data_IF_946215455556
#
_entry.id   IF_946215455556
#
_cell.length_a   1.000
_cell.length_b   1.000
_cell.length_c   1.000
_cell.angle_alpha   90.00
_cell.angle_beta   90.00
_cell.angle_gamma   90.00
#
_symmetry.space_group_name_H-M   'P 1'
#
loop_
_entity.id
_entity.type
_entity.pdbx_description
1 polymer ?
#
# COMPACT_ATOMS: atom_id res chain seq x y z
N UNK A 1 -25.11 -11.82 1.40
CA UNK A 1 -23.79 -12.19 0.64
C UNK A 1 -22.68 -11.25 0.20
N UNK A 2 -23.24 -9.97 -0.42
CA UNK A 2 -22.36 -9.18 -1.57
C UNK A 2 -21.34 -8.18 0.30
N UNK A 3 -22.24 -7.66 0.92
CA UNK A 3 -21.65 -7.13 1.88
C UNK A 3 -20.14 -7.88 2.80
N UNK A 4 -20.48 -9.30 3.15
CA UNK A 4 -19.68 -9.84 3.63
C UNK A 4 -18.46 -10.22 2.93
N UNK A 5 -18.81 -10.05 1.57
CA UNK A 5 -17.59 -10.50 0.66
C UNK A 5 -16.68 -8.83 0.75
N UNK A 6 -17.23 -7.70 0.39
CA UNK A 6 -16.60 -6.55 1.20
C UNK A 6 -16.14 -6.35 2.17
N UNK A 7 -16.58 -7.30 3.30
CA UNK A 7 -16.18 -7.19 4.61
C UNK A 7 -14.48 -7.54 4.81
N UNK A 8 -14.27 -9.39 3.90
CA UNK A 8 -13.52 -9.95 3.62
C UNK A 8 -12.40 -9.41 2.97
N UNK A 9 -12.68 -8.04 1.70
CA UNK A 9 -11.71 -7.58 1.52
C UNK A 9 -10.89 -5.70 2.50
N UNK A 10 -11.73 -5.78 2.82
CA UNK A 10 -11.99 -4.37 3.70
C UNK A 10 -11.10 -4.21 5.23
N UNK A 11 -11.18 -5.78 5.43
CA UNK A 11 -10.35 -6.03 7.22
C UNK A 11 -9.08 -5.78 6.71
N UNK A 12 -8.57 -7.20 5.84
CA UNK A 12 -7.02 -7.26 5.10
C UNK A 12 -6.46 -6.05 4.95
N UNK A 13 -7.34 -5.50 3.59
CA UNK A 13 -6.65 -4.29 3.34
C UNK A 13 -6.54 -2.93 4.20
N UNK A 14 -6.94 -2.98 5.72
CA UNK A 14 -6.95 -1.88 6.35
C UNK A 14 -6.01 -2.12 7.30
N UNK A 15 -6.12 -3.37 7.38
CA UNK A 15 -4.79 -4.08 8.21
C UNK A 15 -3.54 -3.80 7.78
N UNK A 16 -3.29 -3.84 6.58
CA UNK A 16 -1.86 -3.83 5.47
C UNK A 16 -1.76 -2.13 5.39
N UNK A 17 -2.47 -1.41 5.26
CA UNK A 17 -2.52 0.10 5.33
C UNK A 17 -2.07 0.15 6.18
N UNK A 18 -2.72 0.19 7.49
CA UNK A 18 -1.91 0.49 8.78
C UNK A 18 -0.99 -0.06 9.56
N UNK A 19 -0.44 -0.97 8.87
CA UNK A 19 1.01 -2.17 9.22
C UNK A 19 1.88 -1.06 8.67
N UNK A 20 1.38 -0.88 7.19
CA UNK A 20 2.48 -0.05 6.37
C UNK A 20 3.07 1.91 7.18
N UNK A 21 2.04 1.99 7.34
CA UNK A 21 1.93 3.23 7.67
C UNK A 21 2.58 3.34 9.16
N UNK A 22 2.88 2.57 10.01
CA UNK A 22 3.25 2.29 10.86
C UNK A 22 4.78 2.32 11.09
N UNK A 23 5.37 0.87 9.85
CA UNK A 23 6.71 0.67 9.23
C UNK A 23 7.18 2.42 8.97
N UNK A 24 6.38 2.93 7.95
CA UNK A 24 6.85 4.31 7.55
C UNK A 24 7.25 5.50 8.77
N UNK A 25 6.64 5.31 9.59
CA UNK A 25 6.47 6.09 11.20
C UNK A 25 7.95 5.62 11.67
N UNK A 26 7.87 4.70 12.25
CA UNK A 26 9.06 4.25 12.83
C UNK A 26 10.02 3.74 12.36
N UNK A 27 10.44 4.00 11.18
CA UNK A 27 11.49 3.92 10.35
C UNK A 27 11.57 5.44 10.08
N UNK A 28 11.04 6.58 10.56
CA UNK A 28 11.16 8.10 10.52
C UNK A 28 11.87 8.43 11.80
N UNK A 29 11.30 7.56 12.71
CA UNK A 29 11.47 7.95 14.18
C UNK A 29 13.35 7.28 14.34
N UNK A 30 13.59 6.47 13.43
CA UNK A 30 14.88 5.64 13.09
C UNK A 30 15.63 6.96 12.72
N UNK A 31 15.49 7.23 11.46
CA UNK A 31 16.10 8.25 11.41
C UNK A 31 16.62 9.52 11.76
N UNK A 32 15.27 9.94 12.44
CA UNK A 32 15.44 10.79 13.42
C UNK A 32 15.89 11.00 14.75
N UNK A 33 16.37 9.89 14.81
CA UNK A 33 17.15 9.31 16.42
C UNK A 33 18.73 9.38 15.73
N UNK A 34 19.19 9.05 15.00
CA UNK A 34 20.35 8.90 14.14
C UNK A 34 21.55 10.41 14.02
N UNK A 35 19.94 11.62 13.64
CA UNK A 35 20.20 13.16 13.30
C UNK A 35 20.64 13.80 14.94
N UNK A 36 19.95 12.94 16.36
CA UNK A 36 20.23 13.45 17.09
C UNK A 36 21.73 13.43 18.06
N UNK A 37 21.86 13.80 18.74
CA UNK A 37 23.23 13.74 19.92
C UNK A 37 23.80 12.16 20.40
N UNK A 38 24.86 11.79 20.53
CA UNK A 38 24.92 10.22 21.04
C UNK A 38 24.91 10.55 22.55
N UNK A 39 24.12 9.99 23.34
CA UNK A 39 23.64 9.98 24.51
C UNK A 39 23.46 8.52 25.09
N UNK A 40 24.23 7.54 24.89
CA UNK A 40 24.10 6.02 25.29
C UNK A 40 23.58 5.85 26.25
N UNK A 41 22.70 4.82 26.56
CA UNK A 41 21.66 4.34 27.50
C UNK A 41 21.36 2.73 27.41
N UNK A 42 21.46 1.92 28.38
CA UNK A 42 21.14 0.41 28.33
C UNK A 42 19.61 0.74 28.78
N UNK A 43 18.44 0.22 27.77
CA UNK A 43 17.31 -0.14 27.88
C UNK A 43 16.73 -0.95 29.13
N UNK A 44 15.51 -0.71 29.47
CA UNK A 44 15.02 -2.01 30.06
C UNK A 44 15.16 -3.68 29.52
N UNK A 45 15.11 -3.41 29.26
CA UNK A 45 15.23 -4.68 28.08
C UNK A 45 17.05 -5.42 27.71
N UNK A 46 18.00 -4.29 28.88
CA UNK A 46 19.42 -4.99 28.88
C UNK A 46 20.15 -4.29 27.42
N UNK A 47 19.12 -3.95 26.09
CA UNK A 47 20.06 -3.28 25.04
C UNK A 47 20.49 -2.39 25.40
N UNK A 48 21.83 -1.73 24.39
CA UNK A 48 22.26 -0.52 24.01
C UNK A 48 22.31 0.17 23.06
N UNK A 49 21.26 1.73 23.43
CA UNK A 49 20.97 2.49 23.15
C UNK A 49 21.63 3.67 21.97
N UNK A 50 21.97 4.15 21.38
CA UNK A 50 22.45 5.58 20.68
C UNK A 50 22.12 6.88 21.69
N UNK A 51 20.78 6.67 21.71
CA UNK A 51 20.25 8.05 22.68
C UNK A 51 18.74 7.76 23.27
N UNK A 52 18.17 8.34 23.76
CA UNK A 52 16.56 9.12 23.87
C UNK A 52 15.90 7.98 22.56
N UNK A 53 15.79 9.25 21.76
CA UNK A 53 14.86 8.27 20.42
C UNK A 53 14.94 7.32 19.73
N UNK A 54 16.26 6.57 20.25
CA UNK A 54 16.79 5.32 19.35
C UNK A 54 16.06 4.18 20.12
N UNK A 55 15.45 4.36 21.52
CA UNK A 55 15.31 3.56 22.20
C UNK A 55 13.86 3.03 21.84
N UNK A 56 12.62 4.71 22.34
CA UNK A 56 11.70 4.55 21.87
C UNK A 56 10.85 3.98 20.80
N UNK A 57 11.85 4.45 19.63
CA UNK A 57 11.65 3.57 18.06
C UNK A 57 11.67 2.30 18.72
N UNK A 58 12.59 1.41 19.10
CA UNK A 58 12.80 0.21 19.15
C UNK A 58 11.57 -0.06 20.19
N UNK A 59 10.74 0.04 21.15
CA UNK A 59 9.93 -0.06 21.70
C UNK A 59 8.54 0.25 20.44
N UNK A 60 8.70 1.63 19.96
CA UNK A 60 7.52 1.42 18.90
C UNK A 60 7.29 0.19 17.88
N UNK A 61 9.07 -0.16 17.25
CA UNK A 61 9.36 -1.31 16.55
C UNK A 61 8.37 -2.27 16.90
N UNK A 62 9.23 -2.69 18.44
CA UNK A 62 8.33 -4.20 19.01
C UNK A 62 6.95 -4.42 19.18
N UNK A 63 5.94 -2.86 19.54
CA UNK A 63 4.53 -2.74 19.22
C UNK A 63 4.34 -3.19 18.23
N UNK A 64 4.93 -2.66 16.98
CA UNK A 64 4.55 -2.96 15.78
C UNK A 64 4.51 -4.02 15.25
N UNK A 65 5.66 -4.75 15.54
CA UNK A 65 5.99 -6.12 15.57
C UNK A 65 4.95 -7.30 16.28
N UNK A 66 4.35 -7.07 17.30
CA UNK A 66 3.73 -7.81 18.12
C UNK A 66 2.40 -7.85 17.80
N UNK A 67 1.65 -6.29 17.12
CA UNK A 67 0.29 -6.60 16.51
C UNK A 67 0.37 -6.70 15.28
N UNK A 68 1.31 -6.76 14.32
CA UNK A 68 1.66 -7.05 12.93
C UNK A 68 3.02 -7.92 12.82
N UNK A 69 2.96 -9.06 13.20
CA UNK A 69 4.09 -10.67 13.33
C UNK A 69 4.80 -10.71 11.92
N UNK A 70 3.81 -10.82 10.74
CA UNK A 70 4.27 -10.68 9.64
C UNK A 70 5.43 -10.04 8.66
N UNK A 71 5.63 -8.62 9.58
CA UNK A 71 6.86 -8.00 9.49
C UNK A 71 8.48 -8.71 10.01
N UNK A 72 8.17 -9.86 10.84
CA UNK A 72 9.18 -10.18 11.57
C UNK A 72 9.75 -11.77 10.91
N UNK A 73 8.84 -12.02 9.71
CA UNK A 73 9.36 -13.37 9.37
C UNK A 73 9.43 -13.60 7.87
N UNK A 74 8.52 -11.92 7.15
CA UNK A 74 8.31 -11.65 5.59
C UNK A 74 9.52 -10.68 5.42
N UNK A 75 10.80 -11.17 4.64
CA UNK A 75 11.70 -10.09 4.62
C UNK A 75 11.16 -8.46 3.90
N UNK A 76 12.05 -7.47 4.07
CA UNK A 76 11.84 -6.45 3.72
C UNK A 76 10.38 -5.72 2.41
N UNK A 77 11.59 -6.57 1.18
CA UNK A 77 11.00 -6.61 0.09
C UNK A 77 9.55 -7.23 0.22
N UNK A 78 8.81 -8.85 0.59
CA UNK A 78 7.82 -8.77 0.85
C UNK A 78 6.86 -8.25 1.24
N UNK A 79 7.01 -7.51 2.54
CA UNK A 79 6.04 -6.79 3.64
C UNK A 79 5.74 -5.67 2.47
N UNK A 80 6.76 -4.97 2.20
CA UNK A 80 6.24 -4.08 1.18
C UNK A 80 5.74 -3.81 0.06
N UNK A 81 5.69 -5.06 -0.64
CA UNK A 81 4.54 -5.53 -1.79
C UNK A 81 3.37 -5.87 -0.91
N UNK A 82 3.23 -6.02 0.00
CA UNK A 82 2.02 -6.96 0.85
C UNK A 82 1.49 -5.18 0.90
N UNK A 83 1.91 -4.38 1.30
CA UNK A 83 1.77 -2.72 1.83
C UNK A 83 1.13 -2.24 0.41
N UNK A 84 1.37 -2.31 -0.90
CA UNK A 84 1.28 -1.87 -1.69
C UNK A 84 -0.31 -2.89 -2.00
N UNK A 85 -0.10 -4.16 -2.54
CA UNK A 85 -1.53 -4.73 -2.61
C UNK A 85 -2.81 -4.57 -1.15
N UNK A 86 -2.32 -4.50 -0.20
CA UNK A 86 -3.77 -3.49 0.71
C UNK A 86 -4.00 -2.09 -0.03
N UNK A 87 -3.17 -1.56 -0.28
CA UNK A 87 -3.46 0.33 -0.45
C UNK A 87 -3.92 -0.01 -2.03
N UNK A 88 -3.97 -0.51 -2.78
CA UNK A 88 -4.21 -0.41 -4.30
C UNK A 88 -6.08 -1.10 -3.74
N UNK A 89 -6.18 -2.63 -3.14
CA UNK A 89 -7.13 -3.10 -2.39
C UNK A 89 -8.17 -2.07 -1.96
N UNK A 90 -7.31 -1.17 -0.95
CA UNK A 90 -8.44 -0.54 -0.04
C UNK A 90 -9.18 1.03 -1.25
N UNK A 91 -7.82 1.54 -2.24
CA UNK A 91 -8.00 2.54 -2.90
C UNK A 91 -9.01 1.89 -3.74
N UNK A 92 -9.82 0.35 -4.11
CA UNK A 92 -10.49 0.26 -5.13
C UNK A 92 -12.01 -0.28 -4.34
N UNK A 93 -11.85 -0.58 -2.80
CA UNK A 93 -13.44 -0.52 -1.81
C UNK A 93 -13.55 1.19 -1.42
N UNK A 94 -12.52 1.94 -1.47
CA UNK A 94 -13.14 3.48 -1.35
C UNK A 94 -14.10 3.61 -2.44
N UNK A 95 -13.70 3.47 -3.56
CA UNK A 95 -14.53 3.68 -5.23
C UNK A 95 -15.80 3.40 -4.89
N UNK A 96 -15.71 1.90 -4.78
CA UNK A 96 -16.92 1.20 -4.83
C UNK A 96 -18.10 1.77 -3.65
N UNK A 97 -17.61 1.66 -2.32
CA UNK A 97 -18.32 2.70 -1.29
C UNK A 97 -18.95 4.22 -1.55
N UNK A 98 -17.84 4.79 -2.31
CA UNK A 98 -18.75 6.33 -3.33
C UNK A 98 -19.35 6.17 -4.16
N UNK A 99 -19.21 4.86 -4.92
CA UNK A 99 -20.16 4.85 -6.21
C UNK A 99 -21.98 4.61 -5.31
N UNK A 100 -21.33 3.86 -4.37
CA UNK A 100 -22.62 2.93 -3.81
C UNK A 100 -23.51 4.74 -3.07
N UNK A 101 -23.01 5.38 -2.53
CA UNK A 101 -23.31 6.70 -1.74
C UNK A 101 -23.80 7.48 -2.99
N UNK A 102 -23.02 7.88 -3.52
CA UNK A 102 -22.74 8.63 -4.52
C UNK A 102 -24.55 8.74 -5.79
N UNK A 103 -24.74 7.12 -6.05
CA UNK A 103 -25.67 6.54 -6.85
C UNK A 103 -27.11 5.84 -6.36
N UNK A 104 -27.19 5.94 -5.09
CA UNK A 104 -28.24 4.85 -4.07
C UNK A 104 -27.92 3.64 -4.55
N UNK A 105 -27.15 2.82 -5.70
CA UNK A 105 -27.12 1.79 -6.61
C UNK A 105 -26.43 0.92 -5.52
N UNK A 106 -27.51 -0.78 -6.02
CA UNK A 106 -26.78 -1.70 -5.41
C UNK A 106 -25.52 -2.37 -5.50
N UNK A 107 -25.07 -2.42 -4.05
CA UNK A 107 -23.58 -2.87 -4.50
C UNK A 107 -23.49 -3.52 -5.96
N UNK A 108 -22.32 -3.38 -6.50
CA UNK A 108 -22.19 -3.65 -7.80
C UNK A 108 -21.53 -5.52 -7.59
N UNK A 109 -21.88 -6.62 -7.87
CA UNK A 109 -21.54 -7.76 -8.44
C UNK A 109 -20.36 -8.39 -8.13
N UNK A 110 -19.33 -6.83 -8.83
CA UNK A 110 -18.08 -7.41 -9.16
C UNK A 110 -16.91 -7.63 -8.05
N UNK A 111 -16.85 -8.69 -7.42
CA UNK A 111 -15.68 -9.02 -6.47
C UNK A 111 -14.44 -8.92 -6.72
N UNK A 112 -14.32 -8.28 -8.32
CA UNK A 112 -12.37 -8.76 -9.11
C UNK A 112 -12.77 -7.44 -8.70
N UNK A 113 -12.87 -6.25 -8.53
CA UNK A 113 -12.75 -5.09 -7.76
C UNK A 113 -11.71 -5.04 -7.80
N UNK A 114 -11.42 -5.86 -6.25
CA UNK A 114 -9.97 -5.50 -5.63
C UNK A 114 -9.05 -6.07 -5.59
N UNK A 115 -9.22 -7.00 -6.48
CA UNK A 115 -8.24 -7.82 -7.30
C UNK A 115 -7.16 -6.49 -8.12
N UNK A 116 -8.51 -6.30 -8.98
CA UNK A 116 -7.56 -5.24 -9.92
C UNK A 116 -6.93 -4.34 -8.86
N UNK A 117 -7.22 -3.39 -8.19
CA UNK A 117 -6.78 -3.12 -7.26
C UNK A 117 -5.23 -3.56 -6.16
N UNK A 118 -5.12 -4.63 -6.32
CA UNK A 118 -4.18 -5.51 -5.37
C UNK A 118 -2.98 -5.42 -6.96
N UNK A 119 -3.87 -5.95 -8.18
CA UNK A 119 -2.51 -5.64 -9.05
C UNK A 119 -1.95 -4.23 -9.27
N UNK A 120 -3.17 -3.45 -9.67
CA UNK A 120 -2.30 -1.84 -9.67
C UNK A 120 -1.35 -1.90 -8.62
N UNK A 121 -2.06 -1.86 -7.64
CA UNK A 121 -0.51 -1.80 -6.33
C UNK A 121 1.01 -2.27 -6.61
N UNK A 122 0.94 -3.24 -7.46
CA UNK A 122 2.21 -3.64 -7.46
C UNK A 122 2.57 -3.19 -8.70
N UNK A 123 1.83 -3.05 -9.72
CA UNK A 123 2.20 -2.22 -11.13
C UNK A 123 3.25 -1.12 -10.44
N UNK A 124 2.33 0.11 -9.68
CA UNK A 124 3.03 0.81 -9.29
C UNK A 124 4.67 1.38 -9.03
N UNK A 125 5.00 -0.17 -8.58
CA UNK A 125 6.82 -0.96 -8.61
C UNK A 125 7.16 -0.82 -9.61
N UNK A 126 6.47 -0.73 -11.05
CA UNK A 126 6.95 -1.50 -12.47
C UNK A 126 7.05 0.62 -13.37
N UNK A 127 5.71 1.82 -12.72
CA UNK A 127 5.24 2.72 -13.20
C UNK A 127 6.58 3.95 -12.34
N UNK A 128 7.38 3.51 -11.27
CA UNK A 128 8.57 3.94 -11.29
C UNK A 128 9.46 4.37 -11.85
N UNK A 129 10.05 3.30 -12.34
CA UNK A 129 10.99 3.08 -13.42
C UNK A 129 11.03 4.28 -14.19
N UNK A 130 9.35 4.66 -14.63
CA UNK A 130 9.33 5.80 -15.50
C UNK A 130 8.82 6.99 -14.96
N UNK A 131 8.96 7.48 -13.60
CA UNK A 131 8.58 8.71 -13.20
C UNK A 131 9.65 8.93 -11.73
N UNK A 132 10.80 9.13 -12.09
CA UNK A 132 11.71 9.22 -11.01
C UNK A 132 11.60 10.62 -10.44
N UNK A 133 10.86 11.55 -11.09
CA UNK A 133 10.67 13.26 -10.29
C UNK A 133 10.29 13.22 -9.06
N UNK A 134 8.90 12.45 -9.08
CA UNK A 134 8.10 12.40 -7.71
C UNK A 134 8.59 11.92 -6.65
N UNK A 135 9.55 10.71 -6.55
CA UNK A 135 9.97 9.96 -5.82
C UNK A 135 11.10 10.96 -4.64
N UNK A 136 12.03 12.14 -5.08
CA UNK A 136 12.84 13.06 -4.29
C UNK A 136 11.92 13.68 -3.32
N UNK A 137 10.90 14.50 -3.72
CA UNK A 137 9.90 15.24 -2.99
C UNK A 137 8.94 14.69 -1.67
N UNK A 138 8.67 13.50 -2.16
CA UNK A 138 7.23 13.34 -1.19
C UNK A 138 8.03 11.98 -0.26
N UNK A 139 9.40 11.48 -0.30
CA UNK A 139 9.91 10.37 0.01
C UNK A 139 9.41 8.98 -0.42
N UNK A 140 9.99 7.81 -0.81
CA UNK A 140 9.97 6.82 -1.85
C UNK A 140 8.68 6.23 -1.34
N UNK A 141 8.60 5.74 -0.65
CA UNK A 141 7.47 5.09 0.37
C UNK A 141 6.18 5.61 0.25
N UNK A 142 6.42 6.93 0.64
CA UNK A 142 4.98 7.44 0.73
C UNK A 142 4.00 7.49 -0.40
N UNK A 143 5.14 8.25 -1.46
CA UNK A 143 4.83 8.17 -2.98
C UNK A 143 3.93 6.88 -3.43
N UNK A 144 4.63 5.75 -2.98
CA UNK A 144 4.28 4.56 -3.87
C UNK A 144 2.98 4.11 -2.98
N UNK A 145 3.10 4.26 -1.72
CA UNK A 145 1.81 4.02 -1.07
C UNK A 145 0.51 4.97 -1.57
N UNK A 146 0.88 6.21 -1.80
CA UNK A 146 -0.36 7.32 -2.40
C UNK A 146 -0.78 6.76 -3.73
N UNK A 147 0.63 6.58 -4.94
CA UNK A 147 0.28 5.92 -5.85
C UNK A 147 -0.78 4.73 -6.34
N UNK A 148 -0.09 3.40 -5.24
CA UNK A 148 -0.84 2.31 -5.31
C UNK A 148 -2.78 2.26 -4.55
N UNK A 149 -2.94 2.94 -3.68
CA UNK A 149 -4.58 3.74 -3.49
C UNK A 149 -4.90 4.77 -4.20
N UNK A 150 -4.49 5.64 -4.96
CA UNK A 150 -4.79 6.48 -6.11
C UNK A 150 -4.76 5.18 -7.38
N UNK A 151 -4.52 4.62 -7.89
CA UNK A 151 -3.98 2.96 -8.83
C UNK A 151 -6.05 2.47 -8.25
N UNK A 152 -5.81 2.22 -7.07
CA UNK A 152 -6.98 0.96 -7.05
C UNK A 152 -8.09 2.16 -7.09
N UNK A 153 -8.09 3.21 -6.20
CA UNK A 153 -9.54 4.22 -6.69
C UNK A 153 -9.86 4.43 -8.35
N UNK A 154 -8.88 4.55 -9.33
CA UNK A 154 -9.38 4.98 -10.86
C UNK A 154 -9.19 3.35 -11.14
N UNK A 155 -8.85 2.37 -10.63
CA UNK A 155 -9.01 1.10 -11.53
C UNK A 155 -9.64 0.74 -12.17
N UNK A 156 -11.05 1.09 -12.38
CA UNK A 156 -12.35 1.03 -13.42
C UNK A 156 -11.74 2.02 -14.59
N UNK A 157 -11.36 2.90 -14.97
CA UNK A 157 -11.13 4.18 -15.75
C UNK A 157 -9.52 3.46 -16.04
N UNK A 158 -8.71 2.70 -15.41
CA UNK A 158 -7.52 2.59 -16.06
C UNK A 158 -8.03 0.91 -17.12
N UNK A 159 -8.48 0.06 -16.27
CA UNK A 159 -9.18 -0.75 -16.90
C UNK A 159 -9.81 -0.68 -18.48
N UNK A 160 -11.01 0.39 -18.55
CA UNK A 160 -12.04 0.65 -19.49
C UNK A 160 -10.64 1.24 -20.90
N UNK A 161 -9.83 1.96 -19.94
CA UNK A 161 -8.76 2.56 -21.39
C UNK A 161 -7.94 1.92 -21.70
N UNK A 162 -6.94 0.40 -21.10
CA UNK A 162 -6.85 -0.37 -21.67
C UNK A 162 -7.93 -1.23 -22.17
N UNK A 163 -8.82 -1.90 -22.29
CA UNK A 163 -10.10 -2.85 -23.01
C UNK A 163 -9.37 -1.92 -24.40
N UNK A 164 -9.95 -0.53 -24.27
CA UNK A 164 -10.17 0.41 -25.81
C UNK A 164 -8.82 0.24 -26.15
N UNK A 165 -8.05 0.57 -25.56
CA UNK A 165 -6.33 0.03 -26.59
C UNK A 165 -5.94 -1.03 -27.08
N UNK A 166 -6.27 -1.63 -25.88
CA UNK A 166 -5.94 -3.52 -26.58
C UNK A 166 -7.31 -3.91 -27.81
N UNK A 167 -8.98 -3.32 -27.80
CA UNK A 167 -9.83 -3.63 -29.31
C UNK A 167 -8.77 -3.26 -30.17
N UNK A 168 -8.94 -1.97 -29.93
CA UNK A 168 -7.87 -0.62 -31.08
C UNK A 168 -6.85 -1.54 -31.71
N UNK A 169 -6.23 -2.26 -30.51
CA UNK A 169 -4.98 -3.27 -31.50
C UNK A 169 -5.52 -4.65 -32.24
N UNK A 170 -6.37 -5.32 -31.88
CA UNK A 170 -6.49 -6.32 -32.44
C UNK A 170 -7.70 -6.15 -33.50
N UNK A 171 -8.24 -5.00 -33.84
CA UNK A 171 -9.34 -4.35 -35.13
C UNK A 171 -8.09 -3.89 -35.98
N UNK A 172 -6.96 -3.38 -35.45
CA UNK A 172 -5.90 -3.00 -36.61
C UNK A 172 -4.55 -4.23 -37.41
N UNK A 173 -4.92 -5.29 -35.99
CA UNK A 173 -4.42 -6.59 -37.20
C UNK A 173 -4.99 -7.23 -37.87
N UNK A 174 -5.20 -6.62 -38.85
CA UNK A 174 -5.59 -7.77 -39.89
C UNK A 174 -5.09 -8.94 -40.06
N UNK A 175 -5.24 -10.35 -39.58
CA UNK A 175 -4.76 -11.55 -40.04
C UNK A 175 -5.49 -11.97 -41.75
N UNK A 176 -4.50 -11.44 -42.32
CA UNK A 176 -3.95 -11.54 -43.87
C UNK A 176 -4.56 -13.52 -43.61
N UNK A 177 -5.62 -13.46 -44.50
CA UNK A 177 -5.93 -14.59 -45.14
C UNK A 177 -4.49 -15.32 -46.01
#
# INVERSE_FOLDING_TARGET
MKTLAILIWVLPSLYLCVGGISNIVISKSFENARMQPENPRTGEDGNWYRNKAEQDASIDYENMIRLYPMYNGLGTTISYLLFLMGFGALGSIIRILLNKMNANNPLPAESLIPVVGVIIGIVVIVVDEFLPEFKYQSGKEKFYFTMALLGGLYSKEFLESLGKKFIARLDTNPTKP
#
